data_IF_995039433739
#
_entry.id   IF_995039433739
#
_cell.length_a   1.000
_cell.length_b   1.000
_cell.length_c   1.000
_cell.angle_alpha   90.00
_cell.angle_beta   90.00
_cell.angle_gamma   90.00
#
_symmetry.space_group_name_H-M   'P 1'
#
loop_
_entity.id
_entity.type
_entity.pdbx_description
1 polymer ?
#
# COMPACT_ATOMS: atom_id res chain seq x y z
N UNK A 1 15.83 8.65 -0.05
CA UNK A 1 15.63 8.97 -1.53
C UNK A 1 14.03 8.19 -2.25
N UNK A 2 13.31 8.96 -2.27
CA UNK A 2 11.81 8.35 -3.17
C UNK A 2 12.49 7.28 -4.19
N UNK A 3 12.34 5.93 -4.57
CA UNK A 3 12.27 4.91 -5.13
C UNK A 3 11.18 4.38 -6.57
N UNK A 4 10.25 4.88 -5.98
CA UNK A 4 8.82 4.00 -6.35
C UNK A 4 7.52 5.08 -5.65
N UNK A 5 6.83 5.19 -6.62
CA UNK A 5 5.17 6.22 -6.13
C UNK A 5 3.99 5.19 -7.01
N UNK A 6 3.15 4.90 -6.53
CA UNK A 6 1.64 4.58 -6.72
C UNK A 6 0.74 5.84 -6.44
N UNK A 7 -0.30 6.06 -7.36
CA UNK A 7 -1.34 6.93 -7.10
C UNK A 7 -2.13 6.00 -6.98
N UNK A 8 -3.55 5.65 -6.02
CA UNK A 8 -4.94 5.74 -5.88
C UNK A 8 -5.54 6.25 -5.77
N UNK A 9 -7.00 6.25 -6.26
CA UNK A 9 -8.07 7.51 -6.37
C UNK A 9 -9.24 6.66 -5.26
N UNK A 10 -9.64 7.73 -4.61
CA UNK A 10 -10.99 7.27 -3.68
C UNK A 10 -11.98 8.22 -4.22
N UNK A 11 -13.11 7.50 -4.85
CA UNK A 11 -14.22 7.93 -5.02
C UNK A 11 -15.03 8.76 -4.54
N UNK A 12 -15.62 10.05 -5.47
CA UNK A 12 -16.35 11.33 -4.27
C UNK A 12 -17.42 11.37 -5.35
N UNK A 13 -17.95 12.62 -4.90
CA UNK A 13 -19.40 12.85 -5.61
C UNK A 13 -19.30 13.74 -6.80
N UNK A 14 -17.97 14.46 -6.34
CA UNK A 14 -17.25 15.62 -7.34
C UNK A 14 -16.16 15.08 -7.83
N UNK A 15 -15.20 14.96 -8.13
CA UNK A 15 -13.95 14.82 -8.14
C UNK A 15 -13.04 13.65 -7.40
N UNK A 16 -12.73 12.22 -7.87
CA UNK A 16 -11.92 11.52 -7.44
C UNK A 16 -10.69 11.73 -6.56
N UNK A 17 -10.29 11.24 -5.57
CA UNK A 17 -9.21 11.75 -4.61
C UNK A 17 -8.17 10.84 -5.04
N UNK A 18 -7.25 11.58 -4.89
CA UNK A 18 -5.78 11.01 -5.13
C UNK A 18 -5.49 10.40 -3.62
N UNK A 19 -4.78 9.29 -3.70
CA UNK A 19 -4.13 9.04 -2.29
C UNK A 19 -2.56 8.38 -3.34
N UNK A 20 -1.91 9.07 -3.31
CA UNK A 20 -0.16 8.85 -3.29
C UNK A 20 0.47 7.43 -2.41
N UNK A 21 0.97 7.08 -2.84
CA UNK A 21 1.97 5.83 -2.05
C UNK A 21 3.38 6.03 -2.82
N UNK A 22 3.89 6.30 -1.96
CA UNK A 22 5.64 6.87 -1.88
C UNK A 22 6.55 5.80 -0.94
N UNK A 23 7.41 4.93 -1.86
CA UNK A 23 7.97 4.03 -1.60
C UNK A 23 9.53 4.47 -1.34
N UNK A 24 10.40 4.64 -0.36
CA UNK A 24 11.60 5.33 -0.05
C UNK A 24 12.76 3.68 0.03
N UNK A 25 13.90 4.55 -0.30
CA UNK A 25 15.06 3.67 -0.64
C UNK A 25 15.48 3.19 0.94
N UNK A 26 15.53 1.59 1.39
CA UNK A 26 15.94 1.04 2.04
C UNK A 26 17.48 1.67 2.93
N UNK A 27 17.18 1.38 4.38
CA UNK A 27 18.59 1.78 4.57
C UNK A 27 18.89 0.99 6.08
N UNK A 28 20.14 0.68 6.10
CA UNK A 28 20.49 -0.26 7.46
C UNK A 28 20.17 0.81 8.67
N UNK A 29 19.93 0.80 9.80
CA UNK A 29 19.89 1.62 10.48
C UNK A 29 19.85 0.11 11.85
N UNK A 30 21.19 0.20 12.58
CA UNK A 30 21.22 -0.45 13.99
C UNK A 30 21.15 -1.84 14.11
N UNK A 31 21.69 -2.22 12.74
CA UNK A 31 21.87 -3.89 12.25
C UNK A 31 20.26 -4.23 11.98
N UNK A 32 19.46 -3.47 11.53
CA UNK A 32 18.12 -3.92 10.97
C UNK A 32 18.21 -2.77 9.40
N UNK A 33 17.29 -3.37 8.69
CA UNK A 33 17.18 -2.88 7.46
C UNK A 33 15.69 -2.06 7.68
N UNK A 34 15.45 -0.83 7.24
CA UNK A 34 14.23 -0.31 7.25
C UNK A 34 13.98 0.64 5.76
N UNK A 35 12.50 -0.08 5.55
CA UNK A 35 12.25 0.63 4.14
C UNK A 35 10.97 1.42 4.20
N UNK A 36 11.11 2.77 4.15
CA UNK A 36 9.78 3.86 4.75
C UNK A 36 9.12 3.45 3.80
N UNK A 37 7.97 3.98 4.07
CA UNK A 37 6.87 4.46 3.27
C UNK A 37 5.80 5.28 3.63
N UNK A 38 4.85 6.17 3.01
CA UNK A 38 3.70 6.80 2.98
C UNK A 38 2.71 6.39 2.43
N UNK A 39 0.90 6.95 2.66
CA UNK A 39 0.17 6.91 1.99
C UNK A 39 -0.29 8.00 2.93
N UNK A 40 -0.81 8.69 1.69
CA UNK A 40 -1.37 9.97 2.11
C UNK A 40 -3.25 10.12 1.82
N UNK A 41 -3.76 10.05 3.10
CA UNK A 41 -4.99 9.56 3.22
C UNK A 41 -5.73 11.03 2.72
N UNK A 42 -7.04 11.12 2.37
CA UNK A 42 -7.54 12.57 2.04
C UNK A 42 -7.85 13.34 3.77
N UNK A 43 -7.79 12.39 5.45
CA UNK A 43 -7.89 12.92 6.47
C UNK A 43 -6.55 13.43 6.92
N UNK A 44 -5.32 12.31 6.75
CA UNK A 44 -3.85 12.48 7.22
C UNK A 44 -2.81 11.49 6.37
N UNK A 45 -1.72 11.66 6.53
CA UNK A 45 -0.49 11.05 6.23
C UNK A 45 -0.68 10.18 7.00
N UNK A 46 -0.32 8.31 6.33
CA UNK A 46 0.63 7.34 7.13
C UNK A 46 1.87 7.66 6.69
N UNK A 47 2.60 6.71 7.91
CA UNK A 47 4.46 6.87 7.30
C UNK A 47 4.82 6.17 8.22
N UNK A 48 5.50 5.19 7.60
CA UNK A 48 5.72 3.91 8.47
C UNK A 48 6.65 3.04 8.13
N UNK A 49 7.68 2.50 8.57
CA UNK A 49 9.11 1.64 8.42
C UNK A 49 8.57 0.20 8.77
N UNK A 50 8.75 -0.96 7.40
CA UNK A 50 9.45 -1.72 7.40
C UNK A 50 10.40 -2.43 7.75
N UNK A 51 10.29 -3.22 8.56
CA UNK A 51 11.92 -4.36 9.44
C UNK A 51 11.99 -5.48 8.43
N UNK A 52 13.13 -5.71 8.07
CA UNK A 52 13.46 -6.81 7.42
C UNK A 52 14.97 -6.78 7.92
N UNK A 53 15.38 -8.16 7.64
CA UNK A 53 17.02 -8.65 7.68
C UNK A 53 18.22 -7.83 6.88
N UNK A 54 17.12 -8.02 5.37
CA UNK A 54 18.19 -7.27 4.56
C UNK A 54 17.33 -6.23 3.47
N UNK A 55 17.66 -5.14 2.95
CA UNK A 55 16.89 -4.30 1.91
C UNK A 55 15.79 -5.22 1.18
N UNK A 56 16.30 -6.38 0.38
CA UNK A 56 14.91 -6.61 0.07
C UNK A 56 13.73 -7.64 0.89
N UNK A 57 14.07 -7.87 2.03
CA UNK A 57 12.74 -8.30 2.74
C UNK A 57 12.05 -7.13 3.41
N UNK A 58 13.07 -5.93 3.65
CA UNK A 58 12.94 -4.72 3.71
C UNK A 58 11.26 -4.04 3.20
N UNK A 59 11.77 -4.24 1.65
CA UNK A 59 11.09 -3.81 0.89
C UNK A 59 9.38 -4.68 0.31
N UNK A 60 10.28 -6.14 0.14
CA UNK A 60 9.19 -7.11 0.61
C UNK A 60 7.95 -6.64 1.28
N UNK A 61 8.51 -6.49 2.84
CA UNK A 61 7.71 -6.20 3.87
C UNK A 61 6.53 -4.46 4.05
N UNK A 62 7.51 -3.95 3.43
CA UNK A 62 6.47 -2.57 2.81
C UNK A 62 5.62 -2.89 1.82
N UNK A 63 5.76 -3.82 1.35
CA UNK A 63 5.06 -3.65 -0.09
C UNK A 63 3.53 -4.21 1.06
N UNK A 64 3.55 -5.49 1.89
CA UNK A 64 2.58 -6.04 2.16
C UNK A 64 2.11 -5.43 3.23
N UNK A 65 2.44 -4.68 4.17
CA UNK A 65 2.35 -3.14 4.72
C UNK A 65 1.01 -2.49 4.37
N UNK A 66 1.82 -2.09 2.88
CA UNK A 66 0.93 -1.66 2.12
C UNK A 66 -0.10 -1.97 1.98
N UNK A 67 -0.16 -3.24 1.15
CA UNK A 67 -1.44 -4.04 0.87
C UNK A 67 -2.23 -4.44 1.94
N UNK A 68 -1.60 -4.22 3.09
CA UNK A 68 -2.49 -4.62 4.27
C UNK A 68 -3.36 -3.65 4.48
N UNK A 69 -2.52 -2.27 4.53
CA UNK A 69 -3.35 -1.21 5.30
C UNK A 69 -4.19 -0.28 4.37
N UNK A 70 -4.12 -0.89 3.35
CA UNK A 70 -5.27 -0.42 1.71
C UNK A 70 -6.70 -1.30 1.72
N UNK A 71 -6.71 -2.54 1.78
CA UNK A 71 -7.23 -3.63 2.24
C UNK A 71 -8.11 -3.42 3.64
N UNK A 72 -7.56 -2.75 4.56
CA UNK A 72 -8.17 -2.53 5.79
C UNK A 72 -8.92 -1.29 6.20
N UNK A 73 -8.80 -0.45 5.10
CA UNK A 73 -8.70 1.27 5.18
C UNK A 73 -10.73 0.75 4.99
N UNK A 74 -11.26 2.32 5.59
CA UNK A 74 -12.72 2.37 5.04
C UNK A 74 -13.26 2.58 4.22
N UNK A 75 -12.15 3.17 3.30
CA UNK A 75 -12.34 3.52 2.01
C UNK A 75 -12.55 2.19 0.98
N UNK A 76 -11.80 1.19 1.38
CA UNK A 76 -12.10 -0.16 0.65
C UNK A 76 -13.55 -1.04 1.00
N UNK A 77 -13.24 -0.70 2.16
CA UNK A 77 -14.45 -1.50 3.36
C UNK A 77 -16.02 -0.45 2.48
N UNK A 78 -16.13 0.56 2.25
CA UNK A 78 -16.90 1.74 1.82
C UNK A 78 -17.26 1.14 -0.23
N UNK A 79 -16.07 0.59 -0.69
CA UNK A 79 -16.06 0.09 -2.02
C UNK A 79 -15.54 1.35 -2.78
N UNK A 80 -15.02 2.41 -2.09
CA UNK A 80 -14.40 3.71 -2.77
C UNK A 80 -13.13 3.32 -3.26
N UNK A 81 -12.20 2.77 -3.19
CA UNK A 81 -10.86 3.28 -3.08
C UNK A 81 -10.53 2.34 -4.09
N UNK A 82 -9.93 2.41 -5.25
CA UNK A 82 -9.98 2.14 -6.51
C UNK A 82 -8.16 2.87 -7.24
N UNK A 83 -7.67 1.53 -7.99
CA UNK A 83 -5.95 2.17 -8.61
C UNK A 83 -6.57 2.61 -10.07
N UNK A 84 -6.64 1.99 -10.99
CA UNK A 84 -6.96 1.97 -12.37
C UNK A 84 -8.30 1.98 -12.87
N UNK A 85 -9.08 1.06 -12.11
CA UNK A 85 -10.06 0.44 -12.60
C UNK A 85 -11.00 0.10 -11.46
N UNK A 86 -12.58 0.51 -10.58
CA UNK A 86 -12.96 -0.14 -9.58
C UNK A 86 -12.66 -1.34 -9.48
N UNK A 87 -13.03 -2.00 -8.70
CA UNK A 87 -12.99 -3.47 -8.16
C UNK A 87 -12.28 -4.33 -8.90
N UNK A 88 -10.99 -3.58 -9.32
CA UNK A 88 -9.91 -4.69 -10.14
C UNK A 88 -8.42 -4.68 -8.96
N UNK A 89 -8.37 -4.21 -7.95
CA UNK A 89 -7.73 -4.44 -6.92
C UNK A 89 -6.69 -3.37 -6.76
N UNK A 90 -5.11 -3.26 -6.12
CA UNK A 90 -4.24 -2.35 -5.62
C UNK A 90 -3.11 -2.72 -6.44
N UNK A 91 -2.52 -3.76 -6.60
CA UNK A 91 -1.21 -4.00 -7.39
C UNK A 91 -0.08 -3.93 -6.13
N UNK A 92 -0.52 -4.44 -4.73
CA UNK A 92 0.36 -4.78 -3.79
C UNK A 92 -0.48 -6.35 -2.77
N UNK A 93 0.92 -6.78 -3.05
CA UNK A 93 0.68 -8.06 -2.18
C UNK A 93 0.23 -8.06 -1.09
N UNK A 94 -0.17 -9.22 -0.04
CA UNK A 94 -0.50 -9.22 1.11
C UNK A 94 -0.26 -10.62 1.75
N UNK A 95 -0.36 -10.48 3.17
CA UNK A 95 -0.24 -11.50 3.57
C UNK A 95 -0.94 -12.71 3.80
N UNK A 96 -0.75 -14.14 3.88
CA UNK A 96 -1.64 -15.24 3.84
C UNK A 96 -3.47 -15.39 4.37
N UNK A 97 -3.11 -14.11 5.31
CA UNK A 97 -4.11 -14.28 6.39
C UNK A 97 -4.80 -13.16 5.79
N UNK A 98 -4.51 -12.20 5.05
CA UNK A 98 -5.88 -11.17 4.21
C UNK A 98 -5.55 -11.75 2.89
N UNK A 99 -5.92 -12.83 2.50
CA UNK A 99 -5.99 -13.05 0.83
C UNK A 99 -7.56 -13.20 0.94
N UNK A 100 -8.30 -13.50 1.41
CA UNK A 100 -9.75 -13.38 1.58
C UNK A 100 -9.98 -11.98 1.40
N UNK A 101 -9.65 -10.82 1.68
CA UNK A 101 -9.85 -9.55 1.35
C UNK A 101 -9.67 -9.08 -0.39
N UNK A 102 -8.59 -9.61 -0.65
CA UNK A 102 -8.30 -9.26 -2.29
C UNK A 102 -9.46 -9.25 -2.89
N UNK A 103 -9.76 -8.41 -4.22
CA UNK A 103 -10.55 -8.22 -4.96
C UNK A 103 -9.84 -8.34 -6.33
N UNK A 104 -10.41 -8.42 -7.78
CA UNK A 104 -9.93 -8.13 -8.76
C UNK A 104 -8.84 -9.02 -9.38
N UNK A 105 -8.20 -8.27 -10.28
CA UNK A 105 -6.98 -8.93 -10.42
C UNK A 105 -5.86 -9.32 -9.16
N UNK A 106 -6.05 -8.53 -8.21
CA UNK A 106 -5.08 -8.71 -7.20
C UNK A 106 -5.27 -10.54 -6.58
N UNK A 107 -6.79 -11.04 -6.46
CA UNK A 107 -6.81 -12.26 -6.21
C UNK A 107 -6.29 -13.13 -7.13
N UNK A 108 -6.09 -12.66 -8.12
CA UNK A 108 -5.80 -14.02 -9.01
C UNK A 108 -4.75 -14.04 -8.87
N UNK A 109 -3.83 -12.97 -9.23
CA UNK A 109 -2.27 -13.15 -8.96
C UNK A 109 -0.84 -12.42 -7.34
N UNK A 110 -1.51 -13.01 -6.30
CA UNK A 110 -1.14 -13.02 -5.11
C UNK A 110 -1.41 -14.06 -4.10
#
# INVERSE_FOLDING_TARGET
>A
MLIAERSLRIKSSTDDVEVPISIYLPREIDGAWLCKFTIEWPDGEIQMDASGSDSVQAIELALKMIGALLYASDHHAAGKLMWLEPAQGYGFPVTNNLRDMLIGEDKKFF
#
